data_IF_346331988229
#
_entry.id   IF_346331988229
#
_cell.length_a   1.000
_cell.length_b   1.000
_cell.length_c   1.000
_cell.angle_alpha   90.00
_cell.angle_beta   90.00
_cell.angle_gamma   90.00
#
_symmetry.space_group_name_H-M   'P 1'
#
loop_
_entity.id
_entity.type
_entity.pdbx_description
1 polymer ?
#
# COMPACT_ATOMS: atom_id res chain seq x y z
N UNK A 1 17.68 -9.32 -47.39
CA UNK A 1 16.58 -10.50 -46.76
C UNK A 1 15.25 -10.02 -47.12
N UNK A 2 14.64 -11.42 -46.83
CA UNK A 2 13.00 -10.27 -46.64
C UNK A 2 12.92 -9.67 -45.56
N UNK A 3 11.60 -8.81 -45.59
CA UNK A 3 10.97 -7.88 -44.78
C UNK A 3 10.74 -7.86 -43.14
N UNK A 4 10.15 -9.77 -43.48
CA UNK A 4 10.23 -10.34 -42.29
C UNK A 4 11.54 -10.79 -41.09
N UNK A 5 12.65 -10.98 -42.05
CA UNK A 5 13.42 -11.67 -41.90
C UNK A 5 14.35 -10.03 -40.53
N UNK A 6 14.06 -8.93 -41.77
CA UNK A 6 14.49 -7.22 -41.03
C UNK A 6 13.87 -7.35 -39.90
N UNK A 7 12.30 -6.99 -39.87
CA UNK A 7 11.22 -6.57 -38.79
C UNK A 7 11.82 -7.80 -37.34
N UNK A 8 11.99 -9.06 -37.72
CA UNK A 8 12.73 -9.90 -36.44
C UNK A 8 13.49 -9.38 -35.96
N UNK A 9 15.21 -9.30 -36.97
CA UNK A 9 15.96 -8.79 -36.40
C UNK A 9 15.68 -7.78 -35.53
N UNK A 10 15.04 -6.43 -35.69
CA UNK A 10 15.07 -5.10 -35.21
C UNK A 10 14.45 -5.93 -33.90
N UNK A 11 13.01 -6.48 -33.44
CA UNK A 11 12.31 -7.08 -32.55
C UNK A 11 13.81 -7.52 -31.64
N UNK A 12 14.68 -8.36 -31.76
CA UNK A 12 15.55 -9.13 -31.29
C UNK A 12 16.57 -7.92 -30.79
N UNK A 13 16.97 -6.92 -31.65
CA UNK A 13 17.58 -5.83 -30.86
C UNK A 13 17.14 -5.05 -30.38
N UNK A 14 15.62 -4.70 -29.97
CA UNK A 14 15.00 -3.80 -29.49
C UNK A 14 14.71 -4.72 -28.12
N UNK A 15 14.95 -6.10 -27.85
CA UNK A 15 14.78 -7.06 -26.80
C UNK A 15 16.43 -6.84 -26.02
N UNK A 16 17.25 -6.43 -26.39
CA UNK A 16 18.60 -6.37 -26.19
C UNK A 16 19.22 -5.17 -25.29
N UNK A 17 18.81 -4.31 -26.51
CA UNK A 17 18.98 -2.70 -26.46
C UNK A 17 18.00 -2.02 -25.76
N UNK A 18 17.06 -1.75 -25.11
CA UNK A 18 16.26 -0.99 -24.87
C UNK A 18 16.63 0.81 -25.23
N UNK A 19 17.63 1.14 -25.18
CA UNK A 19 17.51 2.58 -25.23
C UNK A 19 17.60 2.75 -26.66
N UNK A 20 18.05 1.68 -28.15
CA UNK A 20 17.58 1.60 -29.27
C UNK A 20 16.24 1.43 -29.43
N UNK A 21 15.46 0.39 -28.76
CA UNK A 21 13.75 0.63 -28.92
C UNK A 21 12.81 1.91 -28.38
N UNK A 22 13.60 2.32 -27.61
CA UNK A 22 13.15 4.06 -26.62
C UNK A 22 13.38 5.10 -28.26
N UNK A 23 14.99 5.10 -29.05
CA UNK A 23 14.81 5.98 -29.39
C UNK A 23 14.25 5.77 -30.96
N UNK A 24 14.27 4.67 -31.11
CA UNK A 24 13.32 4.33 -32.48
C UNK A 24 11.94 4.34 -32.94
N UNK A 25 11.27 4.10 -31.55
CA UNK A 25 9.88 4.58 -31.01
C UNK A 25 9.14 5.50 -31.13
N UNK A 26 10.56 6.41 -30.83
CA UNK A 26 9.87 7.52 -30.06
C UNK A 26 10.83 8.79 -30.34
N UNK A 27 10.41 9.37 -31.70
CA UNK A 27 11.96 9.81 -32.54
C UNK A 27 11.65 11.45 -31.75
N UNK A 28 12.66 11.82 -31.01
CA UNK A 28 12.75 13.28 -30.82
C UNK A 28 12.37 13.50 -29.18
N UNK A 29 11.78 12.18 -28.57
CA UNK A 29 12.08 11.85 -26.78
C UNK A 29 13.40 11.87 -26.50
N UNK A 30 13.50 12.14 -25.33
CA UNK A 30 14.54 12.29 -24.46
C UNK A 30 14.43 11.61 -23.18
N UNK A 31 15.18 10.83 -22.42
CA UNK A 31 15.26 9.91 -21.28
C UNK A 31 16.11 10.74 -20.26
N UNK A 32 15.79 10.88 -18.58
CA UNK A 32 16.11 11.25 -17.89
C UNK A 32 17.31 10.01 -17.44
N UNK A 33 18.54 10.04 -17.09
CA UNK A 33 19.19 9.49 -16.49
C UNK A 33 18.70 8.49 -15.59
N UNK A 34 17.65 8.92 -14.91
CA UNK A 34 17.00 7.22 -13.86
C UNK A 34 16.34 6.57 -14.68
N UNK A 35 15.85 6.98 -15.81
CA UNK A 35 14.95 6.51 -16.73
C UNK A 35 15.70 5.54 -17.84
N UNK A 36 16.62 6.11 -18.45
CA UNK A 36 18.23 5.41 -19.19
C UNK A 36 18.76 4.03 -17.90
N UNK A 37 18.97 3.98 -16.92
CA UNK A 37 18.87 3.34 -15.57
C UNK A 37 17.52 2.32 -15.57
N UNK A 38 16.58 2.77 -15.26
CA UNK A 38 15.46 2.21 -15.26
C UNK A 38 15.04 1.20 -16.30
N UNK A 39 15.28 1.25 -17.35
CA UNK A 39 15.04 0.93 -18.31
C UNK A 39 16.11 -0.39 -18.96
N UNK A 40 17.21 -0.05 -19.25
CA UNK A 40 18.07 -0.91 -18.86
C UNK A 40 18.28 -1.93 -17.98
N UNK A 41 17.70 -1.42 -16.60
CA UNK A 41 17.84 -2.56 -15.29
C UNK A 41 16.36 -3.58 -15.75
N UNK A 42 15.42 -2.97 -16.77
CA UNK A 42 14.21 -3.60 -16.58
C UNK A 42 14.88 -4.63 -18.10
N UNK A 43 15.43 -4.14 -19.34
CA UNK A 43 15.59 -5.32 -20.19
C UNK A 43 16.86 -6.00 -19.83
N UNK A 44 17.18 -6.31 -18.50
CA UNK A 44 18.87 -7.09 -18.27
C UNK A 44 18.40 -7.69 -17.99
N UNK A 45 19.16 -9.44 -18.06
CA UNK A 45 18.80 -10.54 -17.85
C UNK A 45 19.07 -11.14 -16.34
N UNK A 46 19.65 -10.00 -15.85
CA UNK A 46 20.52 -10.38 -14.52
C UNK A 46 18.96 -10.59 -13.72
N UNK A 47 19.38 -11.36 -12.58
CA UNK A 47 18.54 -12.31 -11.80
C UNK A 47 18.15 -11.47 -10.67
N UNK A 48 18.78 -10.38 -10.39
CA UNK A 48 18.91 -9.52 -9.29
C UNK A 48 17.98 -8.02 -10.13
N UNK A 49 17.77 -7.88 -11.54
CA UNK A 49 16.91 -6.67 -12.00
C UNK A 49 15.76 -7.37 -12.19
N UNK A 50 14.94 -8.67 -11.66
CA UNK A 50 13.94 -8.74 -11.74
C UNK A 50 12.41 -7.89 -10.92
N UNK A 51 13.24 -7.69 -9.77
CA UNK A 51 12.73 -6.69 -9.11
C UNK A 51 12.99 -4.96 -8.99
N UNK A 52 12.58 -4.08 -9.50
CA UNK A 52 12.94 -2.54 -9.82
C UNK A 52 12.12 -1.92 -9.41
N UNK A 53 12.73 -0.80 -8.32
CA UNK A 53 11.76 -0.15 -7.41
C UNK A 53 12.42 1.45 -7.89
N UNK A 54 11.72 2.54 -8.31
CA UNK A 54 11.66 3.61 -7.75
C UNK A 54 11.22 4.81 -6.99
N UNK A 55 11.94 4.26 -6.40
CA UNK A 55 11.78 5.28 -5.35
C UNK A 55 12.00 7.03 -5.36
N UNK A 56 10.88 7.94 -5.63
CA UNK A 56 10.86 8.95 -6.15
C UNK A 56 10.47 10.07 -5.37
N UNK A 57 11.01 11.32 -5.86
CA UNK A 57 10.68 12.52 -5.68
C UNK A 57 8.99 12.91 -6.41
N UNK A 58 8.59 14.02 -5.97
CA UNK A 58 7.45 14.18 -6.75
C UNK A 58 7.85 14.74 -8.20
N UNK A 59 6.82 14.75 -9.60
CA UNK A 59 7.40 14.91 -10.74
C UNK A 59 8.46 15.00 -11.80
N UNK A 60 9.43 13.75 -11.44
CA UNK A 60 10.49 12.75 -11.64
C UNK A 60 10.43 12.38 -13.26
N UNK A 61 9.14 12.11 -13.38
CA UNK A 61 8.64 11.08 -14.41
C UNK A 61 8.39 9.74 -14.10
N UNK A 62 8.69 9.36 -13.25
CA UNK A 62 8.58 7.41 -12.56
C UNK A 62 7.47 6.92 -13.34
N UNK A 63 5.83 7.91 -13.72
CA UNK A 63 5.08 6.80 -14.25
C UNK A 63 5.11 6.99 -15.60
N UNK A 64 6.25 7.64 -16.28
CA UNK A 64 6.63 7.96 -17.57
C UNK A 64 7.36 6.43 -17.74
N UNK A 65 8.01 5.93 -16.90
CA UNK A 65 9.05 4.91 -16.94
C UNK A 65 8.73 3.79 -16.84
N UNK A 66 7.92 3.58 -15.71
CA UNK A 66 6.44 2.71 -15.89
C UNK A 66 6.13 2.35 -17.07
N UNK A 67 5.34 3.28 -18.02
CA UNK A 67 5.00 2.68 -19.22
C UNK A 67 6.04 2.36 -20.26
N UNK A 68 7.54 2.69 -20.22
CA UNK A 68 9.02 2.49 -21.04
C UNK A 68 8.69 1.34 -20.83
N UNK A 69 8.67 0.54 -19.87
CA UNK A 69 8.85 -1.26 -19.47
C UNK A 69 7.54 -1.45 -20.29
N UNK A 70 6.50 -1.50 -19.63
CA UNK A 70 5.48 -1.75 -20.18
C UNK A 70 5.41 -1.74 -21.74
N UNK A 71 5.54 -0.53 -22.66
CA UNK A 71 5.42 -0.95 -23.99
C UNK A 71 6.75 -1.75 -24.13
N UNK A 72 7.97 -1.64 -23.76
CA UNK A 72 9.05 -2.48 -24.38
C UNK A 72 8.90 -3.85 -24.32
N UNK A 73 8.04 -4.60 -22.97
CA UNK A 73 7.86 -5.52 -22.32
C UNK A 73 6.85 -6.48 -23.29
N UNK A 74 5.84 -5.83 -24.20
CA UNK A 74 4.65 -6.30 -24.77
C UNK A 74 5.22 -5.73 -26.32
N UNK A 75 6.18 -4.91 -26.31
CA UNK A 75 6.65 -4.91 -27.95
C UNK A 75 7.63 -6.28 -28.39
N UNK A 76 8.49 -6.01 -27.13
CA UNK A 76 9.69 -7.03 -27.58
C UNK A 76 9.68 -8.74 -27.05
N UNK A 77 8.78 -8.82 -25.92
CA UNK A 77 8.99 -10.13 -25.35
C UNK A 77 8.04 -10.79 -26.06
N UNK A 78 8.33 -12.34 -25.78
CA UNK A 78 7.53 -13.42 -26.72
C UNK A 78 7.88 -14.24 -27.37
N UNK A 79 7.56 -15.36 -27.58
CA UNK A 79 8.30 -17.01 -28.60
C UNK A 79 6.28 -17.35 -29.67
N UNK A 80 7.20 -18.23 -30.45
CA UNK A 80 6.18 -18.60 -31.21
C UNK A 80 5.09 -19.26 -29.72
N UNK A 81 3.71 -19.01 -30.15
CA UNK A 81 2.79 -19.74 -29.12
C UNK A 81 2.72 -19.14 -27.58
N UNK A 82 3.49 -18.52 -27.25
CA UNK A 82 3.83 -18.08 -26.47
C UNK A 82 4.13 -16.42 -25.80
N UNK A 83 2.55 -15.48 -25.70
CA UNK A 83 2.55 -14.50 -25.79
C UNK A 83 3.16 -13.52 -24.41
N UNK A 84 2.98 -12.51 -24.37
CA UNK A 84 3.60 -11.59 -23.17
C UNK A 84 2.19 -10.98 -22.66
N UNK A 85 2.21 -11.33 -20.99
CA UNK A 85 0.88 -10.88 -20.29
C UNK A 85 1.30 -10.42 -18.83
N UNK A 86 1.09 -9.44 -18.90
CA UNK A 86 1.02 -8.54 -17.74
C UNK A 86 0.06 -7.13 -17.02
N UNK A 87 0.08 -6.88 -15.68
CA UNK A 87 -0.74 -6.42 -15.22
C UNK A 87 -0.19 -4.75 -14.55
N UNK A 88 -0.94 -3.96 -14.73
CA UNK A 88 -0.99 -2.55 -13.87
C UNK A 88 -2.05 -2.58 -13.07
N UNK A 89 -1.62 -1.97 -11.81
CA UNK A 89 -2.18 -1.67 -10.71
C UNK A 89 -1.79 0.30 -10.11
N UNK A 90 -2.62 0.13 -9.41
CA UNK A 90 -1.95 1.64 -8.42
C UNK A 90 -2.66 1.82 -7.66
N UNK A 91 -2.58 2.33 -6.01
CA UNK A 91 -2.79 2.51 -5.02
C UNK A 91 -5.03 2.34 -5.33
N UNK A 92 -5.17 3.13 -5.93
CA UNK A 92 -6.66 3.23 -6.32
C UNK A 92 -6.94 2.99 -7.47
N UNK A 93 -8.09 2.52 -8.07
CA UNK A 93 -8.79 2.40 -9.35
C UNK A 93 -8.63 3.79 -10.13
N UNK A 94 -8.96 5.20 -9.00
CA UNK A 94 -8.85 6.09 -10.19
C UNK A 94 -7.52 6.75 -10.24
N UNK A 95 -6.56 6.48 -9.73
CA UNK A 95 -4.89 6.67 -10.53
C UNK A 95 -4.73 6.03 -11.04
N UNK A 96 -5.00 4.66 -11.24
CA UNK A 96 -4.65 4.28 -12.19
C UNK A 96 -5.28 4.80 -13.63
N UNK A 97 -6.81 4.86 -13.86
CA UNK A 97 -7.55 5.50 -14.89
C UNK A 97 -6.91 6.84 -15.17
N UNK A 98 -6.64 7.45 -14.67
CA UNK A 98 -6.41 9.03 -14.52
C UNK A 98 -4.72 9.38 -14.85
N UNK A 99 -3.81 8.21 -14.29
CA UNK A 99 -2.23 8.69 -14.35
C UNK A 99 -2.03 7.53 -15.37
N UNK A 100 -1.39 6.37 -14.44
CA UNK A 100 -0.61 5.35 -15.40
C UNK A 100 -0.87 5.46 -16.49
N UNK A 101 -2.41 5.13 -16.49
CA UNK A 101 -3.47 4.40 -17.97
C UNK A 101 -3.32 5.18 -19.18
N UNK A 102 -3.95 6.48 -19.04
CA UNK A 102 -3.64 7.61 -19.67
C UNK A 102 -2.31 7.82 -20.52
N UNK A 103 -1.17 7.79 -19.53
CA UNK A 103 0.38 7.96 -19.84
C UNK A 103 0.41 6.80 -21.09
N UNK A 104 0.23 5.75 -20.99
CA UNK A 104 0.17 4.16 -22.28
C UNK A 104 -0.30 4.99 -23.65
N UNK A 105 -1.73 5.58 -23.33
CA UNK A 105 -2.29 6.24 -24.42
C UNK A 105 -1.73 7.50 -25.14
N UNK A 106 -0.79 8.17 -24.31
CA UNK A 106 -0.61 8.79 -24.85
C UNK A 106 0.54 8.39 -25.90
N UNK A 107 2.16 8.13 -25.08
CA UNK A 107 3.09 7.20 -25.17
C UNK A 107 2.83 6.34 -26.74
N UNK A 108 1.65 5.39 -26.96
CA UNK A 108 1.15 4.50 -28.01
C UNK A 108 0.85 5.37 -29.44
N UNK A 109 0.27 6.70 -28.86
CA UNK A 109 -0.53 6.92 -30.07
C UNK A 109 0.83 7.93 -30.65
N UNK A 110 2.02 8.12 -30.01
CA UNK A 110 3.12 8.80 -30.61
C UNK A 110 3.99 8.00 -31.15
N UNK A 111 4.18 6.32 -31.02
CA UNK A 111 4.79 5.57 -31.99
C UNK A 111 3.70 5.19 -33.33
N UNK A 112 4.31 5.24 -34.07
CA UNK A 112 3.78 4.07 -35.58
C UNK A 112 3.72 2.84 -35.01
N UNK A 113 4.46 2.30 -34.48
CA UNK A 113 4.63 0.65 -34.50
C UNK A 113 3.34 0.26 -33.30
N UNK A 114 3.59 0.94 -32.45
CA UNK A 114 2.19 0.84 -31.06
C UNK A 114 1.01 0.89 -31.34
N UNK A 115 0.74 2.67 -32.01
CA UNK A 115 -0.65 2.70 -32.50
C UNK A 115 -1.66 2.02 -33.93
N UNK A 116 -0.39 1.04 -34.35
CA UNK A 116 -0.74 0.10 -35.17
C UNK A 116 -0.83 -1.49 -35.15
N UNK A 117 0.36 -1.87 -34.07
CA UNK A 117 0.14 -3.14 -33.49
C UNK A 117 -0.59 -3.88 -32.33
N UNK A 118 -0.69 -2.74 -31.71
CA UNK A 118 -1.95 -2.69 -30.36
C UNK A 118 -3.19 -1.67 -30.74
N UNK A 119 -4.05 -2.24 -30.00
CA UNK A 119 -5.47 -1.57 -29.25
C UNK A 119 -4.84 -1.03 -28.25
N UNK A 120 -5.53 0.25 -27.37
CA UNK A 120 -5.65 0.45 -26.26
C UNK A 120 -7.11 0.32 -25.92
N UNK A 121 -7.56 0.12 -24.79
CA UNK A 121 -9.56 0.62 -23.81
C UNK A 121 -8.92 0.76 -22.35
N UNK A 122 -10.38 0.80 -22.04
CA UNK A 122 -9.94 1.78 -20.72
C UNK A 122 -9.49 0.66 -19.75
N UNK A 123 -9.36 -0.87 -19.64
CA UNK A 123 -9.26 -1.38 -19.20
C UNK A 123 -7.84 -2.57 -19.86
N UNK A 124 -7.74 -2.41 -20.70
CA UNK A 124 -6.73 -3.43 -21.31
C UNK A 124 -6.01 -3.00 -22.80
N UNK A 125 -4.47 -3.00 -22.97
CA UNK A 125 -3.63 -3.24 -23.74
C UNK A 125 -3.52 -3.80 -24.65
N UNK A 126 -3.82 -4.48 -26.28
CA UNK A 126 -3.80 -6.32 -26.88
C UNK A 126 -3.29 -5.94 -28.09
N UNK A 127 -2.60 -6.69 -27.99
CA UNK A 127 -2.46 -7.06 -29.47
C UNK A 127 -3.22 -7.46 -30.81
N UNK A 128 -3.58 -6.48 -32.04
CA UNK A 128 -4.38 -6.48 -32.82
C UNK A 128 -4.76 -8.30 -33.10
N UNK A 129 -3.60 -8.88 -33.65
CA UNK A 129 -2.96 -10.35 -34.19
C UNK A 129 -4.05 -11.37 -32.90
N UNK A 130 -4.00 -11.34 -31.65
CA UNK A 130 -3.48 -11.57 -30.58
C UNK A 130 -4.07 -11.26 -29.56
N UNK A 131 -5.60 -10.98 -29.25
CA UNK A 131 -6.17 -10.28 -28.50
C UNK A 131 -6.74 -10.86 -27.15
N UNK A 132 -6.48 -11.97 -27.21
CA UNK A 132 -6.85 -12.91 -26.31
C UNK A 132 -5.80 -13.44 -24.91
N UNK A 133 -4.38 -13.42 -26.10
CA UNK A 133 -3.28 -13.79 -24.97
C UNK A 133 -2.41 -12.97 -24.97
N UNK A 134 -2.10 -11.64 -25.40
CA UNK A 134 -0.61 -10.91 -25.87
C UNK A 134 -1.49 -9.65 -25.37
N UNK A 135 -1.03 -9.34 -24.13
CA UNK A 135 -2.21 -8.09 -23.24
C UNK A 135 -1.12 -7.58 -22.42
N UNK A 136 -1.80 -6.24 -21.64
CA UNK A 136 -1.61 -5.74 -20.51
C UNK A 136 -3.08 -5.27 -20.42
N UNK A 137 -2.94 -5.63 -18.94
CA UNK A 137 -4.23 -5.37 -18.25
C UNK A 137 -4.67 -4.14 -16.79
N UNK A 138 -5.16 -3.60 -17.41
CA UNK A 138 -5.57 -2.47 -15.73
C UNK A 138 -6.14 -3.04 -14.78
N UNK A 139 -5.99 -3.70 -13.69
CA UNK A 139 -6.27 -3.92 -12.15
C UNK A 139 -6.75 -3.12 -11.24
N UNK A 140 -7.88 -3.02 -10.11
CA UNK A 140 -8.10 -2.29 -10.11
C UNK A 140 -9.03 -2.91 -9.06
N UNK A 141 -9.47 -2.33 -7.66
CA UNK A 141 -9.49 -2.55 -6.49
C UNK A 141 -10.76 -1.84 -5.15
N UNK A 142 -11.79 -2.40 -5.19
CA UNK A 142 -12.36 -0.66 -4.35
C UNK A 142 -11.60 -0.62 -3.20
N UNK A 143 -11.71 1.05 -2.98
CA UNK A 143 -11.13 1.31 -2.14
C UNK A 143 -11.27 0.79 -0.65
N UNK A 144 -12.45 0.32 -0.44
CA UNK A 144 -12.50 -0.77 1.11
C UNK A 144 -11.86 -1.56 1.13
N UNK A 145 -11.30 -2.30 0.36
CA UNK A 145 -10.64 -3.58 -0.06
C UNK A 145 -9.44 -3.76 0.88
N UNK A 146 -9.50 -4.89 1.67
CA UNK A 146 -8.90 -5.02 2.47
C UNK A 146 -7.07 -5.71 1.70
N UNK A 147 -6.31 -5.85 2.22
CA UNK A 147 -5.22 -6.06 1.66
C UNK A 147 -5.41 -7.25 1.38
N UNK A 148 -6.33 -8.68 1.68
CA UNK A 148 -6.32 -9.64 0.82
C UNK A 148 -6.91 -9.84 -0.41
N UNK A 149 -8.11 -8.66 -0.75
CA UNK A 149 -9.00 -8.69 -1.45
C UNK A 149 -7.87 -7.67 -2.87
N UNK A 150 -7.00 -6.92 -2.21
CA UNK A 150 -5.97 -6.20 -3.34
C UNK A 150 -5.19 -7.43 -3.61
N UNK A 151 -4.43 -8.03 -2.73
CA UNK A 151 -3.53 -9.26 -3.34
C UNK A 151 -3.99 -10.06 -4.29
N UNK A 152 -5.36 -10.02 -4.32
CA UNK A 152 -6.14 -10.98 -5.29
C UNK A 152 -6.17 -10.57 -6.90
N UNK A 153 -5.47 -9.23 -7.07
CA UNK A 153 -5.93 -8.67 -8.28
C UNK A 153 -4.32 -9.03 -9.26
N UNK A 154 -3.92 -9.51 -8.74
CA UNK A 154 -2.99 -9.86 -9.79
C UNK A 154 -2.43 -11.31 -9.58
N UNK A 155 -3.49 -11.95 -9.02
CA UNK A 155 -3.83 -13.49 -9.23
C UNK A 155 -4.59 -13.45 -10.85
N UNK A 156 -3.68 -15.26 -11.69
CA UNK A 156 -3.89 -15.61 -12.84
C UNK A 156 -3.46 -14.58 -14.53
N UNK A 157 -2.04 -14.10 -13.46
CA UNK A 157 -1.13 -13.74 -14.42
C UNK A 157 -0.11 -15.20 -15.23
N UNK A 158 0.11 -16.25 -14.81
CA UNK A 158 1.07 -17.27 -15.29
C UNK A 158 1.02 -16.86 -16.94
N UNK A 159 2.75 -16.86 -16.79
CA UNK A 159 2.94 -17.06 -18.37
C UNK A 159 4.30 -17.00 -18.34
N UNK A 160 4.98 -17.73 -19.29
CA UNK A 160 6.41 -18.02 -19.51
C UNK A 160 6.89 -16.25 -19.59
N UNK A 161 5.69 -15.62 -20.24
CA UNK A 161 6.24 -14.10 -20.05
C UNK A 161 5.48 -13.12 -19.34
N UNK A 162 5.72 -12.76 -18.15
CA UNK A 162 4.94 -12.05 -17.33
C UNK A 162 5.45 -10.86 -16.65
N UNK A 163 4.32 -9.34 -16.44
CA UNK A 163 5.17 -8.68 -15.75
C UNK A 163 3.69 -7.69 -14.51
N UNK A 164 4.05 -6.94 -13.80
CA UNK A 164 3.58 -6.58 -13.10
C UNK A 164 3.95 -4.96 -12.93
N UNK A 165 3.00 -3.90 -13.20
CA UNK A 165 3.66 -2.74 -12.74
C UNK A 165 2.38 -2.28 -11.69
N UNK A 166 3.33 -1.10 -10.90
CA UNK A 166 2.69 -0.59 -9.57
C UNK A 166 2.98 0.63 -9.90
N UNK A 167 2.21 1.28 -10.05
CA UNK A 167 2.01 2.92 -9.49
C UNK A 167 1.87 3.48 -8.57
N UNK A 168 2.09 4.58 -7.95
CA UNK A 168 1.85 5.14 -6.45
C UNK A 168 2.28 4.05 -5.45
N UNK A 169 3.31 2.90 -5.72
CA UNK A 169 3.50 2.10 -4.51
C UNK A 169 3.43 2.17 -3.37
N UNK A 170 4.12 3.59 -2.52
CA UNK A 170 4.24 3.95 -1.80
C UNK A 170 3.92 4.03 -0.51
N UNK A 171 2.12 3.59 0.02
CA UNK A 171 1.44 3.52 0.50
C UNK A 171 0.17 1.67 -0.05
N UNK A 172 1.24 1.38 -0.89
CA UNK A 172 0.23 -0.18 -1.28
C UNK A 172 0.95 -1.43 -0.18
N UNK A 173 -0.31 -1.99 0.13
CA UNK A 173 0.46 -3.27 0.92
C UNK A 173 1.02 -3.91 0.64
N UNK A 174 1.83 -5.08 0.88
CA UNK A 174 2.92 -6.06 0.57
C UNK A 174 2.15 -7.68 0.42
N UNK A 175 0.87 -7.29 0.68
CA UNK A 175 0.00 -8.44 0.08
C UNK A 175 0.11 -8.37 -1.62
N UNK A 176 -0.14 -7.25 -2.21
CA UNK A 176 -0.46 -6.95 -3.16
C UNK A 176 1.31 -7.30 -4.18
N UNK A 177 2.26 -7.04 -3.25
CA UNK A 177 3.72 -7.50 -3.90
C UNK A 177 3.63 -8.82 -3.87
N UNK A 178 2.73 -10.07 -2.88
CA UNK A 178 3.12 -11.27 -2.73
C UNK A 178 2.30 -11.99 -3.54
N UNK A 179 1.51 -10.98 -4.76
CA UNK A 179 0.39 -11.86 -5.21
C UNK A 179 1.36 -11.59 -7.10
N UNK A 180 2.52 -10.71 -6.99
CA UNK A 180 2.89 -10.41 -8.18
C UNK A 180 3.95 -11.35 -8.09
N UNK A 181 4.87 -11.43 -6.66
CA UNK A 181 5.64 -12.58 -6.96
C UNK A 181 4.99 -14.17 -7.33
N UNK A 182 3.80 -14.48 -6.81
CA UNK A 182 3.37 -15.67 -7.14
C UNK A 182 3.12 -15.80 -8.53
N UNK A 183 2.92 -15.04 -9.12
CA UNK A 183 1.77 -14.77 -10.79
C UNK A 183 3.60 -14.94 -11.87
N UNK A 184 4.36 -14.37 -11.38
CA UNK A 184 5.84 -14.31 -11.67
C UNK A 184 6.72 -15.37 -11.66
N UNK A 185 6.25 -16.60 -10.91
CA UNK A 185 7.03 -17.87 -10.35
C UNK A 185 6.98 -19.16 -12.14
N UNK A 186 8.57 -19.39 -12.12
CA UNK A 186 8.65 -19.72 -13.78
C UNK A 186 8.66 -19.19 -14.52
N UNK A 187 8.91 -17.69 -14.65
CA UNK A 187 8.79 -16.99 -16.21
C UNK A 187 10.22 -17.19 -16.83
N UNK A 188 10.44 -17.19 -17.97
CA UNK A 188 11.42 -17.07 -18.54
C UNK A 188 11.73 -15.38 -18.72
N UNK A 189 11.21 -14.32 -18.47
CA UNK A 189 11.17 -12.88 -18.58
C UNK A 189 10.16 -13.22 -17.32
N UNK A 190 10.45 -12.44 -16.27
CA UNK A 190 9.59 -12.56 -15.05
C UNK A 190 9.94 -10.85 -14.44
N UNK A 191 9.20 -9.79 -14.60
CA UNK A 191 9.49 -8.34 -13.65
C UNK A 191 8.31 -8.34 -13.10
N UNK A 192 9.07 -6.83 -12.13
CA UNK A 192 8.16 -6.50 -11.26
C UNK A 192 8.99 -4.99 -11.26
N UNK A 193 7.85 -4.20 -11.30
CA UNK A 193 8.48 -2.70 -11.88
C UNK A 193 7.10 -1.74 -10.74
N UNK A 194 7.93 -1.50 -9.84
CA UNK A 194 7.23 -0.62 -9.08
C UNK A 194 7.88 1.13 -9.31
N UNK A 195 6.76 1.94 -8.90
CA UNK A 195 7.16 3.56 -8.71
C UNK A 195 6.10 4.15 -7.71
N UNK A 196 6.86 5.08 -6.91
CA UNK A 196 5.92 5.34 -5.78
C UNK A 196 7.27 6.58 -5.17
N UNK A 197 6.23 7.60 -3.91
CA UNK A 197 6.71 8.11 -3.52
C UNK A 197 7.04 7.90 -2.00
N UNK A 198 7.97 7.84 -1.24
CA UNK A 198 8.67 6.97 0.18
C UNK A 198 7.88 8.37 1.14
N UNK A 199 6.47 7.79 1.24
CA UNK A 199 5.49 8.66 2.09
C UNK A 199 4.65 7.51 3.68
N UNK A 200 4.70 6.27 3.41
CA UNK A 200 4.94 5.77 4.34
C UNK A 200 5.88 4.59 4.35
N UNK A 201 6.07 3.96 5.60
CA UNK A 201 7.31 3.06 6.57
C UNK A 201 6.27 1.55 6.56
N UNK A 202 5.05 0.91 6.00
CA UNK A 202 4.37 0.10 5.86
C UNK A 202 4.24 -0.37 4.60
N UNK A 203 4.70 0.26 3.28
CA UNK A 203 4.33 0.05 2.09
C UNK A 203 5.46 -1.02 1.59
N UNK A 204 4.90 -1.44 0.25
CA UNK A 204 6.21 -2.17 -0.61
C UNK A 204 6.90 -1.17 -1.23
N UNK A 205 6.82 -0.18 -1.25
CA UNK A 205 8.10 0.54 -1.85
C UNK A 205 8.85 0.49 -0.84
N UNK A 206 8.39 0.77 0.84
CA UNK A 206 9.73 1.05 1.89
C UNK A 206 10.02 -0.31 2.32
N UNK A 207 9.28 -1.48 1.94
CA UNK A 207 9.43 -2.62 2.13
C UNK A 207 11.11 -3.34 1.22
N UNK A 208 10.52 -2.79 -0.32
CA UNK A 208 11.53 -2.36 -1.31
C UNK A 208 13.00 -1.97 -0.78
N UNK A 209 13.21 -0.67 -0.30
CA UNK A 209 14.13 0.05 0.37
C UNK A 209 14.77 -0.63 1.37
N UNK A 210 14.03 -1.66 2.33
CA UNK A 210 14.35 -1.59 3.96
C UNK A 210 14.87 -3.11 3.81
N UNK A 211 13.77 -4.28 4.22
CA UNK A 211 13.48 -5.53 4.61
C UNK A 211 13.66 -6.22 3.42
N UNK A 212 13.85 -6.29 2.32
CA UNK A 212 13.74 -6.88 0.87
C UNK A 212 14.73 -6.11 0.16
N UNK A 213 15.64 -5.28 0.74
CA UNK A 213 16.39 -4.42 0.23
C UNK A 213 17.54 -5.04 -0.51
N UNK A 214 17.52 -6.28 -0.26
CA UNK A 214 18.68 -7.15 -1.05
C UNK A 214 17.77 -8.17 -2.50
N UNK A 215 16.66 -8.07 -2.67
CA UNK A 215 15.78 -8.20 -3.72
C UNK A 215 15.74 -7.47 -4.56
N UNK A 216 16.24 -6.20 -4.55
CA UNK A 216 15.50 -5.54 -5.37
C UNK A 216 16.19 -4.60 -6.00
N UNK A 217 16.44 -3.78 -7.20
CA UNK A 217 16.86 -3.02 -8.11
C UNK A 217 16.56 -1.93 -7.54
N UNK A 218 16.96 -1.04 -6.77
CA UNK A 218 16.36 0.36 -6.14
C UNK A 218 17.19 1.24 -6.50
N UNK A 219 16.45 2.33 -7.56
CA UNK A 219 16.88 3.69 -8.31
C UNK A 219 16.02 4.40 -7.11
N UNK A 220 16.66 5.52 -6.22
CA UNK A 220 16.30 6.61 -5.94
C UNK A 220 16.60 7.63 -7.07
N UNK A 221 15.50 8.85 -7.14
CA UNK A 221 15.27 9.74 -7.93
C UNK A 221 14.65 10.82 -6.89
N UNK A 222 15.82 11.68 -7.02
CA UNK A 222 15.95 12.57 -6.18
C UNK A 222 15.55 13.95 -6.82
N UNK A 223 14.81 15.22 -6.00
CA UNK A 223 14.48 16.42 -6.61
C UNK A 223 15.57 17.95 -5.78
N UNK A 224 16.63 17.20 -4.98
CA UNK A 224 17.74 17.77 -4.20
C UNK A 224 18.22 18.95 -4.90
N UNK A 225 18.37 19.85 -4.59
CA UNK A 225 19.08 20.72 -5.63
C UNK A 225 20.73 20.28 -5.31
N UNK A 226 21.18 20.26 -4.34
CA UNK A 226 22.46 19.58 -4.16
C UNK A 226 23.16 17.86 -4.42
N UNK A 227 22.09 17.52 -4.97
CA UNK A 227 22.41 15.84 -5.59
C UNK A 227 22.90 16.42 -7.02
N UNK A 228 24.02 15.65 -7.53
CA UNK A 228 25.02 15.88 -9.01
C UNK A 228 23.83 15.04 -9.98
N UNK A 229 22.82 13.54 -8.77
CA UNK A 229 22.16 12.94 -9.83
C UNK A 229 20.52 13.47 -9.97
N UNK A 230 20.10 14.73 -8.95
CA UNK A 230 18.92 15.26 -8.74
C UNK A 230 18.19 14.92 -10.61
N UNK A 231 17.01 14.91 -10.05
CA UNK A 231 15.97 14.64 -11.54
C UNK A 231 16.18 15.98 -12.37
N UNK A 232 16.22 16.24 -13.80
CA UNK A 232 16.30 17.60 -14.06
C UNK A 232 15.23 18.41 -14.47
N UNK A 233 13.72 17.71 -14.15
CA UNK A 233 12.56 17.81 -14.12
C UNK A 233 12.02 18.43 -13.17
N UNK A 234 12.99 19.27 -12.17
CA UNK A 234 12.62 19.15 -10.88
C UNK A 234 12.97 20.84 -10.65
N UNK A 235 12.34 21.84 -10.44
CA UNK A 235 12.96 23.17 -10.53
C UNK A 235 13.62 23.32 -9.20
N UNK A 236 15.18 23.73 -9.98
CA UNK A 236 16.09 23.87 -7.95
C UNK A 236 15.81 24.72 -8.11
N UNK A 237 15.61 26.06 -8.16
CA UNK A 237 15.35 27.34 -6.79
C UNK A 237 14.13 26.99 -6.20
N UNK A 238 12.83 26.37 -7.03
CA UNK A 238 11.86 25.53 -6.04
C UNK A 238 12.12 25.13 -5.00
N UNK A 239 12.40 23.94 -5.64
CA UNK A 239 13.18 22.92 -4.38
C UNK A 239 13.96 23.32 -3.23
N UNK A 240 14.75 24.16 -3.37
CA UNK A 240 15.94 25.05 -2.79
C UNK A 240 14.82 25.61 -1.86
N UNK A 241 14.45 26.58 -1.80
CA UNK A 241 13.08 27.63 -1.39
C UNK A 241 12.13 26.61 -0.29
N UNK A 242 11.73 25.71 -0.66
CA UNK A 242 10.63 24.80 -0.16
C UNK A 242 11.49 24.61 0.86
N UNK A 243 12.98 23.90 0.64
CA UNK A 243 14.00 23.13 1.49
C UNK A 243 14.15 24.40 2.80
N UNK A 244 14.53 25.79 2.38
CA UNK A 244 14.72 26.90 3.15
C UNK A 244 13.81 26.78 3.77
N UNK A 245 12.58 27.04 3.84
CA UNK A 245 11.28 27.42 3.83
C UNK A 245 10.62 26.30 5.84
N UNK A 246 10.48 24.77 4.92
CA UNK A 246 10.03 23.99 5.58
C UNK A 246 11.37 22.97 6.67
N UNK A 247 12.74 23.43 5.98
CA UNK A 247 13.58 22.21 7.12
C UNK A 247 13.75 20.99 6.09
N UNK A 248 15.06 20.21 5.57
CA UNK A 248 15.41 19.45 5.22
C UNK A 248 14.96 17.90 6.11
N UNK A 249 14.37 18.03 7.27
CA UNK A 249 13.80 17.05 8.24
C UNK A 249 11.97 16.84 8.09
N UNK A 250 11.54 17.62 7.52
CA UNK A 250 10.07 18.14 7.49
C UNK A 250 9.83 16.77 6.41
N UNK A 251 9.04 16.06 6.56
CA UNK A 251 8.43 14.95 6.40
C UNK A 251 8.20 15.02 5.04
N UNK A 252 7.42 16.08 4.50
CA UNK A 252 6.92 16.40 3.60
C UNK A 252 8.19 16.61 2.56
N UNK A 253 9.17 17.56 2.29
CA UNK A 253 10.10 17.73 2.09
C UNK A 253 11.15 16.56 1.90
N UNK A 254 11.17 15.61 2.99
CA UNK A 254 11.51 14.41 2.45
C UNK A 254 11.19 13.58 1.29
N UNK A 255 9.88 13.08 1.36
CA UNK A 255 9.24 12.42 0.83
C UNK A 255 9.26 12.85 -0.50
N UNK A 256 8.19 14.59 -0.73
CA UNK A 256 8.37 14.96 -2.26
C UNK A 256 9.46 16.03 -2.96
N UNK A 257 10.22 16.21 -2.30
CA UNK A 257 11.78 16.93 -2.24
C UNK A 257 13.25 15.57 -2.86
N UNK A 258 13.42 15.27 -1.51
CA UNK A 258 14.17 14.07 -1.71
C UNK A 258 14.35 13.05 -1.99
N UNK A 259 12.83 12.89 -2.02
CA UNK A 259 12.57 11.14 -2.40
C UNK A 259 13.03 10.82 -1.50
N UNK A 260 13.26 10.89 0.12
CA UNK A 260 13.47 9.75 1.07
C UNK A 260 12.33 9.43 2.27
N UNK A 261 12.57 8.43 2.73
CA UNK A 261 11.89 8.22 3.94
C UNK A 261 11.76 8.75 5.22
N UNK A 262 10.56 9.63 5.38
CA UNK A 262 10.82 10.40 6.43
C UNK A 262 10.82 9.18 8.06
N UNK A 263 10.89 10.13 9.26
CA UNK A 263 10.92 9.23 10.44
C UNK A 263 9.78 8.76 10.83
N UNK A 264 9.30 9.11 10.30
CA UNK A 264 7.32 8.80 10.73
C UNK A 264 6.52 8.82 9.15
N UNK A 265 5.82 7.88 9.00
CA UNK A 265 4.46 7.65 8.16
C UNK A 265 4.08 9.15 7.81
N UNK A 266 3.46 9.61 6.94
CA UNK A 266 3.04 11.39 6.33
C UNK A 266 1.76 11.08 6.63
N UNK A 267 1.15 9.88 6.74
CA UNK A 267 -0.02 9.42 7.46
C UNK A 267 -0.38 9.09 9.13
N UNK A 268 0.42 8.94 9.77
CA UNK A 268 0.36 8.80 10.83
C UNK A 268 -0.28 9.57 11.44
N UNK A 269 -1.49 9.33 12.72
CA UNK A 269 -2.16 10.11 13.81
C UNK A 269 -1.43 10.41 14.39
N UNK A 270 -0.06 9.50 15.15
CA UNK A 270 0.67 10.24 16.31
C UNK A 270 1.53 9.81 15.89
N UNK A 271 3.07 10.81 16.27
CA UNK A 271 4.52 10.92 16.10
C UNK A 271 4.88 9.90 16.62
N UNK A 272 6.23 8.87 16.37
CA UNK A 272 7.28 8.17 17.24
C UNK A 272 7.32 9.19 18.29
N UNK A 273 7.45 10.17 18.32
CA UNK A 273 8.46 10.99 19.52
C UNK A 273 7.01 11.25 20.47
N UNK A 274 5.83 11.74 19.90
CA UNK A 274 4.48 11.82 20.78
C UNK A 274 4.22 10.59 21.37
N UNK A 275 4.23 9.60 20.63
CA UNK A 275 4.02 7.51 20.90
C UNK A 275 5.37 7.59 22.43
N UNK A 276 6.52 8.15 21.97
CA UNK A 276 7.51 7.67 22.58
C UNK A 276 7.55 8.50 24.35
N UNK A 277 7.08 10.04 24.23
CA UNK A 277 7.30 10.48 25.26
C UNK A 277 5.63 10.75 26.41
N UNK A 278 4.65 9.91 25.29
CA UNK A 278 4.10 9.28 26.31
C UNK A 278 4.35 7.78 27.03
N UNK A 279 5.06 7.06 26.29
CA UNK A 279 5.36 5.93 27.01
C UNK A 279 6.14 6.45 28.15
N UNK A 280 6.95 7.27 27.92
CA UNK A 280 8.11 7.89 28.89
C UNK A 280 6.99 8.45 30.30
N UNK A 281 5.72 8.50 30.57
CA UNK A 281 5.18 9.61 31.41
C UNK A 281 5.07 8.25 32.73
N UNK A 282 5.66 9.08 33.90
CA UNK A 282 5.48 8.27 35.36
C UNK A 282 4.11 8.85 35.59
N UNK A 283 3.03 7.83 35.73
CA UNK A 283 1.91 8.57 36.43
C UNK A 283 1.52 8.24 37.86
N UNK A 284 1.40 8.33 38.93
CA UNK A 284 1.24 8.30 40.20
C UNK A 284 -0.65 7.71 39.97
N UNK A 285 -1.06 7.08 41.16
CA UNK A 285 -2.26 6.67 40.92
C UNK A 285 -2.96 7.77 41.21
N UNK A 286 -2.52 8.71 42.23
CA UNK A 286 -3.59 9.90 42.27
C UNK A 286 -3.97 11.04 41.21
N UNK A 287 -3.23 10.19 40.31
CA UNK A 287 -3.51 11.27 39.08
C UNK A 287 -4.02 10.32 38.04
N UNK A 288 -4.95 9.37 38.42
CA UNK A 288 -5.54 9.30 37.38
C UNK A 288 -7.21 7.83 38.29
N UNK A 289 -6.62 7.87 39.54
CA UNK A 289 -7.71 6.46 40.74
C UNK A 289 -8.95 7.23 40.31
N UNK A 290 -8.84 8.35 40.57
CA UNK A 290 -10.47 8.94 40.51
C UNK A 290 -11.30 9.29 39.24
N UNK A 291 -10.04 8.85 38.17
CA UNK A 291 -11.23 8.89 36.59
C UNK A 291 -11.85 7.56 36.54
N UNK A 292 -12.95 7.66 35.63
CA UNK A 292 -13.66 6.50 35.13
C UNK A 292 -12.87 5.17 34.61
N UNK A 293 -13.15 3.88 35.42
CA UNK A 293 -12.52 2.70 34.13
C UNK A 293 -13.40 2.34 32.96
N UNK A 294 -12.25 2.28 31.99
CA UNK A 294 -12.77 2.30 30.61
C UNK A 294 -12.31 1.32 30.13
N UNK A 295 -13.22 0.67 28.96
CA UNK A 295 -12.48 -0.63 28.17
C UNK A 295 -12.78 -0.10 26.53
N UNK A 296 -11.85 -0.25 25.85
CA UNK A 296 -12.02 -0.16 24.22
C UNK A 296 -11.98 -1.61 23.56
N UNK A 297 -12.83 -2.09 23.12
CA UNK A 297 -12.78 -3.31 22.75
C UNK A 297 -12.79 -3.69 21.09
N UNK A 298 -11.81 -4.01 20.41
CA UNK A 298 -11.71 -4.22 18.87
C UNK A 298 -11.98 -5.92 18.57
N UNK A 299 -12.69 -6.38 18.11
CA UNK A 299 -13.13 -7.42 17.43
C UNK A 299 -12.53 -8.32 16.01
N UNK A 300 -11.81 -8.69 15.70
CA UNK A 300 -11.09 -9.48 14.69
C UNK A 300 -12.01 -10.81 14.39
N UNK A 301 -12.15 -10.80 13.64
CA UNK A 301 -13.34 -12.32 12.71
C UNK A 301 -11.96 -13.06 12.54
N UNK A 302 -12.69 -13.88 11.23
CA UNK A 302 -12.20 -14.98 10.41
C UNK A 302 -10.27 -14.15 10.07
N UNK A 303 -9.20 -15.32 9.86
CA UNK A 303 -8.34 -14.73 9.58
C UNK A 303 -7.35 -14.75 10.51
N UNK A 304 -6.24 -14.34 10.71
CA UNK A 304 -5.03 -14.85 11.80
C UNK A 304 -4.66 -12.92 12.65
N UNK A 305 -5.79 -12.02 12.52
CA UNK A 305 -5.94 -10.98 13.03
C UNK A 305 -6.19 -11.21 14.60
N UNK A 306 -5.83 -10.29 15.34
CA UNK A 306 -5.73 -10.30 17.09
C UNK A 306 -7.43 -9.58 17.24
N UNK A 307 -7.99 -10.28 18.62
CA UNK A 307 -8.48 -9.56 19.17
C UNK A 307 -7.88 -8.89 20.22
N UNK A 308 -8.37 -7.68 20.53
CA UNK A 308 -7.62 -6.58 21.50
C UNK A 308 -8.86 -6.35 22.76
N UNK A 309 -8.80 -6.28 24.11
CA UNK A 309 -9.27 -5.62 25.05
C UNK A 309 -8.21 -4.57 25.50
N UNK A 310 -8.42 -3.12 25.68
CA UNK A 310 -7.66 -2.28 25.77
C UNK A 310 -8.61 -1.59 27.09
N UNK A 311 -7.50 -1.48 28.17
CA UNK A 311 -8.27 -0.76 29.63
C UNK A 311 -7.15 0.32 29.67
N UNK A 312 -8.44 1.43 30.15
CA UNK A 312 -8.15 2.69 30.76
C UNK A 312 -8.58 3.40 31.78
N UNK A 313 -8.00 4.11 32.24
CA UNK A 313 -8.02 4.97 33.41
C UNK A 313 -7.73 6.07 33.46
N UNK A 314 -8.18 7.49 33.31
CA UNK A 314 -7.96 8.87 33.60
C UNK A 314 -7.00 8.24 32.42
N UNK A 315 -5.80 9.34 32.33
CA UNK A 315 -4.46 9.40 32.00
C UNK A 315 -3.62 7.96 31.73
N UNK A 316 -4.04 7.14 32.37
CA UNK A 316 -3.13 5.83 32.27
C UNK A 316 -3.94 4.84 31.18
N UNK A 317 -3.16 4.17 30.28
CA UNK A 317 -3.84 3.19 29.59
C UNK A 317 -2.76 1.97 30.26
N UNK A 318 -3.18 0.72 30.03
CA UNK A 318 -2.86 -0.21 30.63
C UNK A 318 -2.39 -1.66 29.71
N UNK A 319 -1.80 -2.26 29.90
CA UNK A 319 -1.31 -3.52 29.06
C UNK A 319 -3.15 -4.36 28.16
N UNK A 320 -2.91 -3.91 26.81
CA UNK A 320 -3.99 -4.75 26.80
C UNK A 320 -4.14 -6.46 26.83
N UNK A 321 -5.24 -6.77 26.95
CA UNK A 321 -5.70 -8.58 26.80
C UNK A 321 -5.61 -8.54 25.16
N UNK A 322 -4.84 -9.45 24.66
CA UNK A 322 -4.54 -9.70 23.48
C UNK A 322 -5.03 -11.28 23.24
N UNK A 323 -6.22 -11.53 22.49
CA UNK A 323 -6.98 -12.76 22.39
C UNK A 323 -6.66 -13.17 20.74
N UNK A 324 -6.11 -14.53 20.41
CA UNK A 324 -5.99 -15.18 19.14
C UNK A 324 -6.74 -16.30 19.65
N UNK A 325 -7.47 -16.45 18.34
CA UNK A 325 -8.75 -17.56 17.88
C UNK A 325 -8.37 -18.96 18.45
N UNK A 326 -8.71 -19.39 19.50
CA UNK A 326 -9.29 -20.86 19.30
C UNK A 326 -10.38 -21.47 18.86
N UNK A 327 -10.55 -22.29 17.81
CA UNK A 327 -11.81 -22.88 17.11
C UNK A 327 -13.58 -21.96 17.86
N UNK A 328 -13.30 -21.29 17.63
CA UNK A 328 -15.13 -20.84 18.49
C UNK A 328 -14.91 -19.66 18.02
N UNK A 329 -16.39 -18.68 17.48
CA UNK A 329 -16.38 -17.50 17.74
C UNK A 329 -16.34 -16.82 18.46
N UNK A 330 -15.44 -15.46 18.85
CA UNK A 330 -14.51 -14.38 19.90
C UNK A 330 -15.52 -13.86 20.47
N UNK A 331 -16.72 -13.51 19.89
CA UNK A 331 -18.08 -12.68 20.40
C UNK A 331 -18.38 -13.14 22.26
N UNK A 332 -18.38 -14.97 22.26
CA UNK A 332 -18.80 -15.00 23.50
C UNK A 332 -17.85 -15.02 24.74
N UNK A 333 -16.47 -15.09 24.59
CA UNK A 333 -15.87 -14.79 25.38
C UNK A 333 -15.73 -12.72 25.79
N UNK A 334 -16.07 -12.29 24.96
CA UNK A 334 -15.63 -10.88 24.56
C UNK A 334 -17.01 -10.40 25.05
N UNK A 335 -17.75 -10.67 24.91
CA UNK A 335 -19.29 -10.35 25.68
C UNK A 335 -18.93 -10.72 26.91
N UNK A 336 -19.03 -12.23 27.59
CA UNK A 336 -18.59 -12.32 28.73
C UNK A 336 -17.70 -11.33 29.75
N UNK A 337 -16.94 -10.83 29.34
CA UNK A 337 -16.17 -10.04 29.71
C UNK A 337 -16.57 -8.70 30.19
N UNK A 338 -17.26 -8.24 29.08
CA UNK A 338 -17.74 -6.87 28.27
C UNK A 338 -19.30 -6.74 29.47
N UNK A 339 -19.72 -8.13 29.46
CA UNK A 339 -21.11 -8.15 30.40
C UNK A 339 -20.91 -8.04 31.80
N UNK A 340 -19.84 -8.68 32.56
CA UNK A 340 -19.49 -8.89 33.38
C UNK A 340 -19.95 -8.48 34.64
N UNK A 341 -20.41 -7.90 35.93
CA UNK A 341 -20.87 -6.82 36.69
C UNK A 341 -19.50 -6.27 37.43
N UNK A 342 -19.30 -5.18 37.46
CA UNK A 342 -18.41 -3.94 37.81
C UNK A 342 -17.90 -5.02 39.67
N UNK A 343 -17.36 -5.95 39.73
CA UNK A 343 -16.56 -6.87 41.14
C UNK A 343 -16.48 -5.74 42.08
N UNK A 344 -17.18 -6.44 43.15
CA UNK A 344 -17.35 -5.15 43.95
C UNK A 344 -15.97 -4.11 44.73
N UNK A 345 -15.00 -4.23 43.63
CA UNK A 345 -13.75 -3.82 44.29
C UNK A 345 -13.46 -2.70 42.93
N UNK A 346 -14.66 -1.82 42.76
CA UNK A 346 -14.28 -0.98 41.65
C UNK A 346 -13.87 -1.17 40.00
N UNK A 347 -14.80 -2.17 39.54
CA UNK A 347 -15.31 -2.71 38.13
C UNK A 347 -15.58 -1.80 37.01
N UNK A 348 -15.26 -2.38 36.14
CA UNK A 348 -14.85 -1.13 34.86
C UNK A 348 -16.29 -0.73 34.67
N UNK A 349 -16.90 0.45 34.50
CA UNK A 349 -17.66 1.33 34.48
C UNK A 349 -18.04 1.75 32.93
N UNK A 350 -17.15 1.71 31.65
CA UNK A 350 -17.52 1.79 30.58
C UNK A 350 -16.76 1.01 29.52
N UNK A 351 -17.63 0.76 28.69
CA UNK A 351 -16.87 -0.10 27.59
C UNK A 351 -17.49 -0.03 25.98
N UNK A 352 -16.24 0.60 25.24
CA UNK A 352 -17.08 0.85 23.46
C UNK A 352 -16.49 -0.33 23.05
N UNK A 353 -17.35 -0.51 22.04
CA UNK A 353 -16.60 -1.86 21.04
C UNK A 353 -16.75 -1.41 19.74
N UNK A 354 -15.93 -1.73 19.03
CA UNK A 354 -15.92 -1.45 17.41
C UNK A 354 -17.32 -2.35 16.74
N UNK A 355 -18.14 -1.10 16.20
CA UNK A 355 -19.29 -2.19 15.49
C UNK A 355 -19.16 -1.74 14.00
N UNK A 356 -18.42 -1.35 13.36
CA UNK A 356 -17.40 -1.34 11.85
C UNK A 356 -17.97 -2.59 10.80
N UNK A 357 -18.00 -3.52 11.36
CA UNK A 357 -18.34 -4.91 10.80
C UNK A 357 -19.49 -5.72 10.95
N UNK A 358 -20.78 -4.85 11.86
CA UNK A 358 -22.13 -5.26 11.91
C UNK A 358 -22.02 -6.38 13.02
N UNK A 359 -20.63 -6.43 13.30
CA UNK A 359 -21.46 -7.66 14.57
C UNK A 359 -21.69 -7.61 16.06
N UNK A 360 -22.10 -6.20 16.56
CA UNK A 360 -22.33 -5.79 17.76
C UNK A 360 -24.01 -5.90 17.75
N UNK A 361 -24.63 -6.72 16.92
CA UNK A 361 -25.83 -6.88 16.75
C UNK A 361 -26.66 -8.02 17.63
N UNK A 362 -25.80 -8.56 17.73
CA UNK A 362 -26.36 -9.54 19.51
C UNK A 362 -26.08 -8.98 20.91
N UNK A 363 -25.78 -7.88 20.74
CA UNK A 363 -25.34 -6.78 21.69
C UNK A 363 -26.86 -5.92 21.97
N UNK A 364 -27.13 -5.44 20.56
CA UNK A 364 -28.23 -4.78 20.23
C UNK A 364 -29.72 -5.58 20.66
N UNK A 365 -30.01 -6.88 20.56
CA UNK A 365 -30.81 -7.50 21.37
C UNK A 365 -30.90 -7.74 22.91
N UNK A 366 -29.82 -7.66 23.35
CA UNK A 366 -29.71 -7.59 24.50
C UNK A 366 -30.28 -6.42 25.09
N UNK A 367 -30.05 -5.28 25.14
CA UNK A 367 -30.72 -3.76 25.22
C UNK A 367 -32.59 -3.79 25.18
N UNK A 368 -32.69 -4.61 23.80
CA UNK A 368 -34.02 -4.52 23.72
C UNK A 368 -34.70 -5.60 24.55
N UNK A 369 -34.45 -6.70 25.59
CA UNK A 369 -34.96 -7.43 26.57
C UNK A 369 -35.05 -6.71 28.34
N UNK A 370 -35.40 -5.23 28.55
CA UNK A 370 -35.59 -5.16 29.70
C UNK A 370 -34.29 -5.09 30.79
N UNK A 371 -33.29 -5.29 31.13
CA UNK A 371 -32.65 -4.93 32.02
C UNK A 371 -31.51 -3.95 32.02
N UNK A 372 -32.76 -2.73 32.61
CA UNK A 372 -32.09 -2.00 33.10
C UNK A 372 -30.86 -1.72 34.10
N UNK A 373 -29.75 -1.94 33.95
CA UNK A 373 -28.18 -1.87 35.17
C UNK A 373 -28.32 -0.47 34.87
N UNK A 374 -28.90 -0.04 36.11
CA UNK A 374 -28.75 1.28 36.93
C UNK A 374 -29.98 1.96 38.19
N UNK A 375 -30.10 1.33 38.87
CA UNK A 375 -30.39 1.68 39.99
C UNK A 375 -30.01 1.80 41.56
N UNK A 376 -28.92 2.72 42.10
CA UNK A 376 -28.66 2.58 43.47
C UNK A 376 -29.91 2.56 44.31
N UNK A 377 -30.11 1.44 45.01
CA UNK A 377 -30.85 2.59 46.35
C UNK A 377 -30.32 1.53 47.52
N UNK A 378 -28.99 2.13 47.99
CA UNK A 378 -29.02 1.23 49.57
C UNK A 378 -30.37 2.32 50.42
N UNK A 379 -30.97 1.65 51.70
CA UNK A 379 -31.84 2.40 52.63
C UNK A 379 -30.60 3.10 53.69
N UNK A 380 -31.04 3.91 54.06
CA UNK A 380 -31.15 4.13 55.74
C UNK A 380 -32.05 5.17 55.95
N UNK A 381 -32.91 4.85 57.54
CA UNK A 381 -33.58 5.89 58.25
C UNK A 381 -34.86 5.27 58.15
N UNK A 382 -35.66 4.55 59.05
CA UNK A 382 -36.72 4.64 59.44
C UNK A 382 -36.20 3.94 60.80
N UNK A 383 -36.00 4.98 62.37
CA UNK A 383 -36.20 4.67 63.46
C UNK A 383 -37.75 4.25 64.04
N UNK A 384 -37.89 3.64 64.96
CA UNK A 384 -38.97 3.37 65.65
C UNK A 384 -40.15 2.69 65.37
N UNK A 385 -40.22 1.36 65.88
CA UNK A 385 -41.70 0.85 66.45
C UNK A 385 -41.69 1.17 67.88
N UNK A 386 -42.94 0.94 68.48
CA UNK A 386 -43.81 0.73 69.63
C UNK A 386 -44.47 1.84 69.77
N UNK A 387 -45.65 0.94 70.41
CA UNK A 387 -46.61 1.89 70.72
C UNK A 387 -46.83 1.30 72.67
N UNK A 388 -47.59 1.91 73.44
CA UNK A 388 -47.69 2.66 75.05
C UNK A 388 -47.16 1.20 75.53
N UNK A 389 -46.96 1.11 77.18
CA UNK A 389 -46.95 0.58 78.09
C UNK A 389 -45.60 -0.10 78.57
#
# INVERSE_FOLDING_TARGET
>A
MSSLTETASTIREWREHPLRWFADNFPGATLDPAQVEALEAFASPDPTKQRISLQACAGPGKTATLVFGGLHFIGTQGDHGEHPKGAAVAITGDNLSTNLWPEFAKWMARSPYYSKAFTWTASRIFANDHPETWFLVARTWPKSANAEAQGATLSGLHSKYGLALIDESGAIPLTVLRAAEQSLSGCTFGKIMQAGNPISLDGMLYAAASQLRHLWYVIRITGDPEDPRRSPRIDRAWAAEQIATYGRDNPWVKSYILGEFPSQSLNALLGIEEVEAAMRKQLRPDDYSWAQKRLGIDCARFGDDRSVIFPRQGLAAFRPVIMRHGRGPPSRLILQTASSPPRKNGGVTHAAIDSTGGWVGGWNNRRSSGKRFCANRSPVRRAGNGQAL
#
